data_IF_227818507916
#
_entry.id   IF_227818507916
#
_cell.length_a   1.000
_cell.length_b   1.000
_cell.length_c   1.000
_cell.angle_alpha   90.00
_cell.angle_beta   90.00
_cell.angle_gamma   90.00
#
_symmetry.space_group_name_H-M   'P 1'
#
loop_
_entity.id
_entity.type
_entity.pdbx_description
1 polymer ?
#
# COMPACT_ATOMS: atom_id res chain seq x y z
N UNK A 1 4.89 7.87 14.73
CA UNK A 1 5.84 8.61 13.88
C UNK A 1 5.58 9.17 13.06
N UNK A 2 5.03 10.82 13.05
CA UNK A 2 5.30 11.58 11.85
C UNK A 2 5.95 12.75 11.37
N UNK A 3 6.94 12.56 9.92
CA UNK A 3 7.90 13.32 10.13
C UNK A 3 7.03 14.08 8.83
N UNK A 4 7.28 15.11 8.90
CA UNK A 4 6.90 16.75 7.93
C UNK A 4 7.85 17.51 7.80
N UNK A 5 7.26 18.23 6.61
CA UNK A 5 8.84 19.24 6.41
C UNK A 5 9.17 20.45 7.28
N UNK A 6 10.33 20.35 7.34
CA UNK A 6 11.35 21.30 8.56
C UNK A 6 11.40 22.58 8.05
N UNK A 7 10.75 23.29 6.43
CA UNK A 7 10.24 24.56 6.42
C UNK A 7 8.63 24.61 6.62
N UNK A 8 8.78 25.80 6.75
CA UNK A 8 7.06 26.64 6.78
C UNK A 8 6.10 26.35 5.42
N UNK A 9 5.26 25.91 5.78
CA UNK A 9 4.39 24.96 5.23
C UNK A 9 2.61 25.99 5.27
N UNK A 10 2.09 26.26 4.18
CA UNK A 10 0.76 26.42 4.12
C UNK A 10 -0.10 26.03 3.44
N UNK A 11 -1.87 26.07 3.19
CA UNK A 11 -2.77 25.46 2.58
C UNK A 11 -2.23 25.64 1.56
N UNK A 12 -1.26 26.38 0.46
CA UNK A 12 -1.20 26.30 -0.96
C UNK A 12 -0.50 25.24 -1.39
N UNK A 13 0.67 24.45 -0.45
CA UNK A 13 1.22 23.75 -0.64
C UNK A 13 0.96 22.76 -1.02
N UNK A 14 -0.26 21.95 -0.53
CA UNK A 14 -1.13 21.11 -1.08
C UNK A 14 0.06 19.38 -0.87
N UNK A 15 -0.04 19.25 0.18
CA UNK A 15 0.39 18.45 0.35
C UNK A 15 0.42 17.08 0.19
N UNK A 16 0.63 15.74 -0.35
CA UNK A 16 0.37 14.59 -0.24
C UNK A 16 0.95 14.14 1.75
N UNK A 17 0.00 13.43 1.50
CA UNK A 17 -0.01 12.49 3.05
C UNK A 17 0.24 11.24 2.41
N UNK A 18 1.59 10.39 3.48
CA UNK A 18 1.71 8.81 3.28
C UNK A 18 1.53 8.06 4.77
N UNK A 19 0.28 7.48 4.57
CA UNK A 19 0.13 6.38 5.80
C UNK A 19 1.37 5.47 5.64
N UNK A 20 2.18 4.56 6.57
CA UNK A 20 2.97 3.67 5.99
C UNK A 20 3.41 2.56 7.11
N UNK A 21 2.81 1.49 6.52
CA UNK A 21 2.16 0.72 7.78
C UNK A 21 3.40 -0.51 7.49
N UNK A 22 3.88 -1.02 9.08
CA UNK A 22 5.15 -1.85 8.36
C UNK A 22 4.18 -3.31 8.87
N UNK A 23 5.50 -4.22 8.65
CA UNK A 23 5.09 -5.68 9.24
C UNK A 23 4.94 -6.17 10.20
N UNK A 24 4.20 -7.29 10.25
CA UNK A 24 4.34 -8.44 11.56
C UNK A 24 5.56 -8.49 12.43
N UNK A 25 5.72 -7.96 13.66
CA UNK A 25 6.90 -7.96 13.83
C UNK A 25 8.19 -6.64 14.39
N UNK A 26 7.28 -6.06 13.44
CA UNK A 26 8.05 -4.74 13.09
C UNK A 26 7.08 -3.21 14.22
N UNK A 27 7.92 -2.39 13.89
CA UNK A 27 7.43 -0.75 14.41
C UNK A 27 7.85 0.47 13.56
N UNK A 28 6.96 1.53 14.00
CA UNK A 28 7.22 2.35 12.90
C UNK A 28 8.54 3.10 12.82
N UNK A 29 9.38 3.10 13.79
CA UNK A 29 10.61 3.48 13.25
C UNK A 29 11.49 2.72 12.38
N UNK A 30 11.84 1.56 12.77
CA UNK A 30 11.80 -0.05 11.97
C UNK A 30 11.31 -0.04 10.42
N UNK A 31 10.23 0.71 10.12
CA UNK A 31 9.54 0.71 8.86
C UNK A 31 9.90 2.23 8.12
N UNK A 32 9.87 3.03 8.80
CA UNK A 32 10.59 4.50 8.39
C UNK A 32 12.02 4.29 7.93
N UNK A 33 12.89 3.41 8.97
CA UNK A 33 14.42 2.93 8.15
C UNK A 33 14.57 2.20 6.93
N UNK A 34 13.54 1.13 6.69
CA UNK A 34 13.00 0.26 6.14
C UNK A 34 13.08 0.70 4.66
N UNK A 35 11.88 1.91 4.66
CA UNK A 35 11.44 2.51 3.63
C UNK A 35 12.18 3.42 2.73
N UNK A 36 13.17 4.17 3.73
CA UNK A 36 13.77 5.73 3.33
C UNK A 36 12.95 6.57 2.63
N UNK A 37 11.58 6.56 2.91
CA UNK A 37 10.73 7.41 2.14
C UNK A 37 10.83 9.24 2.55
N UNK A 38 11.24 8.92 3.43
CA UNK A 38 11.35 10.58 3.68
C UNK A 38 12.58 11.41 3.35
N UNK A 39 13.42 10.26 3.09
CA UNK A 39 14.58 11.25 2.02
C UNK A 39 13.98 10.95 0.21
N UNK A 40 13.05 10.82 0.35
CA UNK A 40 13.18 10.51 -1.06
C UNK A 40 11.84 11.22 -2.24
N UNK A 41 10.78 11.51 -0.93
CA UNK A 41 9.53 11.93 -1.22
C UNK A 41 9.18 13.54 -1.49
N UNK A 42 10.54 14.14 -1.40
CA UNK A 42 10.10 15.60 -1.57
C UNK A 42 9.32 15.77 -0.55
N UNK A 43 8.58 17.63 -0.65
CA UNK A 43 7.88 17.87 0.49
C UNK A 43 6.07 16.86 0.69
N UNK A 44 6.54 16.45 1.84
CA UNK A 44 5.14 15.74 2.08
C UNK A 44 5.17 15.62 3.53
N UNK A 45 3.89 14.82 3.77
CA UNK A 45 4.08 14.59 5.83
C UNK A 45 3.53 12.99 5.25
N UNK A 46 4.54 12.16 6.26
CA UNK A 46 4.65 11.09 6.30
C UNK A 46 4.21 10.48 7.62
N UNK A 47 3.53 9.33 7.77
CA UNK A 47 3.10 8.91 9.17
C UNK A 47 3.41 7.49 9.10
N UNK A 48 3.93 6.75 10.11
CA UNK A 48 4.11 5.49 10.56
C UNK A 48 3.49 5.29 11.62
N UNK A 49 2.49 4.46 11.91
CA UNK A 49 1.36 4.33 13.05
C UNK A 49 2.37 3.15 13.47
N UNK A 50 2.03 2.50 15.16
CA UNK A 50 2.16 1.47 15.60
C UNK A 50 1.04 0.92 15.56
N UNK A 51 1.38 -0.40 15.03
CA UNK A 51 0.10 -1.38 15.37
C UNK A 51 0.24 -2.41 16.59
N UNK A 52 -1.21 -2.76 16.77
CA UNK A 52 -0.96 -3.48 18.69
C UNK A 52 -0.28 -4.77 18.35
N UNK A 53 0.78 -4.54 19.50
CA UNK A 53 1.38 -5.73 19.37
C UNK A 53 2.21 -5.93 18.19
N UNK A 54 2.52 -4.98 17.68
CA UNK A 54 3.13 -4.90 16.50
C UNK A 54 2.62 -5.64 15.41
N UNK A 55 1.58 -5.90 15.21
CA UNK A 55 0.62 -6.33 13.86
C UNK A 55 -0.43 -5.40 13.72
N UNK A 56 -1.19 -6.03 12.60
CA UNK A 56 -2.05 -5.40 11.90
C UNK A 56 -3.56 -6.26 11.93
N UNK A 57 -4.63 -6.05 12.20
CA UNK A 57 -5.83 -6.99 11.95
C UNK A 57 -6.05 -6.57 10.33
N UNK A 58 -5.22 -7.08 9.49
CA UNK A 58 -5.92 -6.87 7.98
C UNK A 58 -7.21 -7.68 7.57
N UNK A 59 -8.32 -8.15 8.77
CA UNK A 59 -9.43 -9.03 8.19
C UNK A 59 -9.42 -10.53 8.88
N UNK A 60 -8.84 -11.57 7.65
CA UNK A 60 -8.59 -12.39 7.53
C UNK A 60 -6.92 -12.86 8.57
N UNK A 61 -6.04 -11.65 8.80
CA UNK A 61 -4.87 -11.86 9.45
C UNK A 61 -4.65 -10.43 10.27
N UNK A 62 -3.43 -10.27 10.92
CA UNK A 62 -2.58 -11.16 11.21
C UNK A 62 -2.26 -11.08 12.77
N UNK A 63 -1.72 -11.85 13.41
CA UNK A 63 -1.04 -11.64 14.64
C UNK A 63 -1.89 -11.26 15.66
N UNK A 64 -1.15 -10.34 17.07
CA UNK A 64 -2.11 -10.13 18.04
C UNK A 64 -3.38 -9.50 17.88
N UNK A 65 -3.08 -8.07 16.79
CA UNK A 65 -4.13 -7.14 16.48
C UNK A 65 -5.36 -8.30 15.87
N UNK A 66 -5.65 -9.34 15.28
CA UNK A 66 -5.95 -10.06 14.64
C UNK A 66 -6.82 -11.19 15.57
N UNK A 67 -6.33 -11.49 16.41
CA UNK A 67 -6.62 -12.59 17.45
C UNK A 67 -7.42 -11.56 18.32
N UNK A 68 -6.86 -10.41 19.03
CA UNK A 68 -7.96 -9.64 19.74
C UNK A 68 -8.84 -8.53 19.05
N UNK A 69 -9.38 -9.05 18.08
CA UNK A 69 -10.18 -8.47 17.19
C UNK A 69 -10.07 -6.80 17.26
N UNK A 70 -8.57 -5.91 17.46
CA UNK A 70 -8.51 -5.12 17.34
C UNK A 70 -9.08 -3.81 15.89
N UNK A 71 -9.60 -2.97 16.06
CA UNK A 71 -10.50 -2.33 15.34
C UNK A 71 -9.29 -1.31 14.62
N UNK A 72 -8.22 -1.70 13.90
CA UNK A 72 -7.40 -1.09 13.23
C UNK A 72 -7.80 0.24 12.06
N UNK A 73 -8.48 -0.32 11.55
CA UNK A 73 -9.47 0.06 10.41
C UNK A 73 -9.87 1.85 11.39
N UNK A 74 -10.68 1.95 12.44
CA UNK A 74 -10.90 3.13 13.16
C UNK A 74 -9.95 3.46 13.82
N UNK A 75 -8.70 3.18 14.56
CA UNK A 75 -7.07 3.72 14.43
C UNK A 75 -6.45 4.61 13.19
N UNK A 76 -6.16 3.71 12.09
CA UNK A 76 -5.90 4.70 10.70
C UNK A 76 -6.87 6.21 10.70
N UNK A 77 -8.16 5.72 10.57
CA UNK A 77 -8.71 6.80 10.51
C UNK A 77 -8.57 8.17 11.11
N UNK A 78 -8.69 7.67 12.52
CA UNK A 78 -8.28 8.62 13.56
C UNK A 78 -7.10 9.36 13.43
N UNK A 79 -5.92 8.41 13.39
CA UNK A 79 -4.40 9.04 12.33
C UNK A 79 -4.79 9.94 11.37
N UNK A 80 -5.58 9.86 10.11
CA UNK A 80 -5.67 10.29 9.13
C UNK A 80 -6.22 11.69 9.70
N UNK A 81 -7.44 11.93 9.83
CA UNK A 81 -7.85 13.13 10.81
C UNK A 81 -7.15 13.87 11.33
N UNK A 82 -6.89 13.28 12.61
CA UNK A 82 -5.56 14.43 13.21
C UNK A 82 -4.45 14.99 12.42
N UNK A 83 -3.85 14.10 12.01
CA UNK A 83 -3.23 14.54 10.78
C UNK A 83 -3.41 15.97 10.12
N UNK A 84 -4.89 15.75 9.49
CA UNK A 84 -5.54 16.63 8.19
C UNK A 84 -5.72 18.14 8.89
N UNK A 85 -5.94 17.45 10.62
CA UNK A 85 -6.55 19.11 11.77
C UNK A 85 -5.12 19.42 12.34
N UNK A 86 -4.07 18.72 12.66
CA UNK A 86 -2.57 19.23 12.39
C UNK A 86 -1.92 19.81 11.63
N UNK A 87 -2.16 19.56 10.35
CA UNK A 87 -0.94 20.20 9.14
C UNK A 87 -2.39 20.74 8.21
N UNK A 88 -2.70 21.96 7.97
CA UNK A 88 -3.29 22.00 7.50
C UNK A 88 -2.94 22.79 5.73
N UNK A 89 -1.74 22.40 5.44
CA UNK A 89 -1.14 22.43 4.29
C UNK A 89 -1.12 21.00 3.41
N UNK A 90 -1.75 19.50 4.17
CA UNK A 90 -2.08 18.75 3.60
C UNK A 90 -3.19 18.72 2.89
N UNK A 91 -3.17 18.31 1.81
CA UNK A 91 -4.52 18.00 0.78
C UNK A 91 -5.18 16.92 1.22
N UNK A 92 -6.60 16.88 1.61
CA UNK A 92 -7.01 15.48 2.06
C UNK A 92 -7.44 14.58 0.71
N UNK A 93 -7.19 15.02 -0.16
CA UNK A 93 -7.36 14.16 -1.32
C UNK A 93 -6.33 13.50 -2.24
N UNK A 94 -5.28 13.92 -1.53
CA UNK A 94 -3.81 13.36 -1.70
C UNK A 94 -3.36 12.22 -0.47
N UNK A 95 -4.37 11.84 0.49
CA UNK A 95 -3.82 10.98 1.10
C UNK A 95 -3.48 9.12 0.50
N UNK A 96 -2.68 8.41 1.06
CA UNK A 96 -1.90 7.38 0.10
C UNK A 96 -1.83 6.45 1.22
N UNK A 97 -2.22 5.07 1.28
CA UNK A 97 -1.59 4.15 2.62
C UNK A 97 -0.44 3.05 1.76
N UNK A 98 0.44 2.89 2.30
CA UNK A 98 1.59 2.09 1.63
C UNK A 98 1.62 0.91 2.68
N UNK A 99 2.13 -0.08 2.67
CA UNK A 99 2.51 -1.06 3.49
C UNK A 99 2.97 -2.09 3.21
N UNK A 100 3.89 -3.03 4.00
CA UNK A 100 4.39 -3.77 3.95
C UNK A 100 4.00 -5.55 4.24
N UNK A 101 3.91 -6.34 3.52
CA UNK A 101 3.73 -7.67 4.54
C UNK A 101 2.23 -7.49 5.30
N UNK A 102 1.95 -7.42 6.60
CA UNK A 102 1.27 -7.41 7.04
C UNK A 102 0.21 -6.08 7.34
N UNK A 103 1.22 -5.36 7.08
CA UNK A 103 0.66 -3.46 7.07
C UNK A 103 0.30 -3.81 5.45
N UNK A 104 1.00 -4.15 4.28
CA UNK A 104 0.26 -4.18 3.26
C UNK A 104 -0.91 -5.19 3.51
N UNK A 105 -1.03 -6.04 3.75
CA UNK A 105 -2.94 -6.70 3.64
C UNK A 105 -3.48 -5.69 4.31
N UNK A 106 -2.98 -5.02 5.33
CA UNK A 106 -3.75 -3.51 5.71
C UNK A 106 -4.23 -2.60 4.94
N UNK A 107 -2.98 -1.89 4.18
CA UNK A 107 -3.79 -1.14 2.93
C UNK A 107 -4.65 -1.51 2.29
N UNK A 108 -5.21 -2.83 1.69
CA UNK A 108 -5.83 -3.55 1.23
C UNK A 108 -7.29 -3.50 2.19
N UNK A 109 -7.52 -3.38 3.36
CA UNK A 109 -8.58 -3.57 4.62
C UNK A 109 -8.97 -1.68 3.99
N UNK A 110 -8.04 -1.23 4.66
CA UNK A 110 -8.30 0.24 4.08
C UNK A 110 -9.17 0.47 3.41
N UNK A 111 -8.14 -0.05 2.34
CA UNK A 111 -9.24 0.79 0.74
C UNK A 111 -10.73 0.09 0.46
N UNK A 112 -11.26 -1.18 1.38
CA UNK A 112 -12.67 -1.71 1.14
C UNK A 112 -13.22 -1.23 2.65
N UNK A 113 -12.79 -0.82 3.77
CA UNK A 113 -13.75 -0.15 4.73
C UNK A 113 -13.34 0.95 5.33
N UNK A 114 -12.61 1.87 4.37
CA UNK A 114 -12.39 3.48 4.24
C UNK A 114 -12.73 3.97 3.13
N UNK A 115 -14.05 3.72 2.12
CA UNK A 115 -14.12 4.55 1.09
C UNK A 115 -13.97 6.21 0.94
N UNK A 116 -13.67 5.99 0.20
CA UNK A 116 -13.15 7.95 -0.20
C UNK A 116 -11.89 8.69 0.49
N UNK A 117 -11.39 7.70 1.62
CA UNK A 117 -10.08 8.42 2.37
C UNK A 117 -8.76 8.35 1.98
N UNK A 118 -8.41 7.20 1.07
CA UNK A 118 -7.66 6.80 0.29
C UNK A 118 -7.68 7.36 -1.62
N UNK A 119 -6.44 8.35 -1.73
CA UNK A 119 -6.99 8.23 -3.54
C UNK A 119 -5.69 7.06 -4.14
N UNK A 120 -5.46 6.47 -3.69
CA UNK A 120 -4.64 5.53 -3.64
C UNK A 120 -3.94 4.54 -2.65
N UNK A 121 -3.65 3.06 -2.18
CA UNK A 121 -2.59 1.97 -1.94
C UNK A 121 -1.36 1.59 -2.76
N UNK A 122 -0.94 0.90 -2.00
CA UNK A 122 0.68 0.62 -2.41
C UNK A 122 0.97 -0.69 -1.20
N UNK A 123 0.68 -2.19 -1.72
CA UNK A 123 0.72 -3.13 -1.14
C UNK A 123 1.99 -3.67 -1.22
N UNK A 124 2.54 -3.66 -0.34
CA UNK A 124 4.38 -4.59 -0.76
C UNK A 124 4.42 -6.10 -0.42
N UNK A 125 5.36 -6.94 -1.07
CA UNK A 125 4.46 -8.55 -0.66
C UNK A 125 3.79 -8.83 0.41
N UNK A 126 2.36 -8.95 -0.54
CA UNK A 126 1.30 -8.94 0.55
C UNK A 126 -0.07 -9.06 -0.81
N UNK A 127 -0.87 -9.87 -0.14
CA UNK A 127 -2.33 -10.25 -0.96
C UNK A 127 -2.98 -9.58 0.11
N UNK A 128 -4.58 -9.47 -0.84
CA UNK A 128 -5.91 -8.95 -0.01
C UNK A 128 -6.41 -10.17 0.81
N UNK A 129 -6.27 -10.22 2.65
CA UNK A 129 -6.87 -11.21 3.12
C UNK A 129 -8.64 -10.89 3.73
N UNK A 130 -9.03 -9.92 3.32
CA UNK A 130 -10.45 -9.15 3.25
C UNK A 130 -11.22 -9.02 2.03
N UNK A 131 -12.41 -9.67 2.52
CA UNK A 131 -13.58 -9.60 0.90
C UNK A 131 -14.18 -8.71 1.27
N UNK A 132 -13.69 -7.80 -0.22
CA UNK A 132 -13.80 -6.53 -0.27
C UNK A 132 -15.37 -6.65 -1.68
N UNK A 133 -16.04 -6.14 -1.16
CA UNK A 133 -17.45 -6.37 -2.50
C UNK A 133 -17.17 -5.27 -3.00
N UNK A 134 -17.03 -3.99 -2.52
CA UNK A 134 -17.22 -2.62 -2.96
C UNK A 134 -15.83 -1.82 -2.66
N UNK A 135 -15.73 -1.56 -3.67
CA UNK A 135 -14.18 -0.21 -3.82
C UNK A 135 -14.56 0.98 -4.55
N UNK A 136 -14.34 1.94 -3.53
CA UNK A 136 -14.25 3.03 -3.98
C UNK A 136 -12.80 3.87 -5.06
N UNK A 137 -13.26 3.69 -6.39
CA UNK A 137 -11.99 4.42 -6.98
C UNK A 137 -11.17 5.04 -6.51
N UNK A 138 -9.59 4.26 -6.85
CA UNK A 138 -8.68 4.74 -6.05
C UNK A 138 -7.14 3.72 -7.10
N UNK A 139 -6.24 4.61 -6.89
CA UNK A 139 -5.12 3.65 -7.83
C UNK A 139 -4.38 2.67 -6.75
N UNK A 140 -4.39 1.94 -7.74
CA UNK A 140 -3.74 0.55 -6.66
C UNK A 140 -2.04 0.15 -7.57
N UNK A 141 -1.59 0.03 -6.85
CA UNK A 141 -0.09 -0.57 -6.93
C UNK A 141 0.38 -1.85 -5.84
N UNK A 142 0.45 -2.98 -6.66
CA UNK A 142 0.73 -4.27 -5.98
C UNK A 142 2.26 -4.82 -6.50
N UNK A 143 2.61 -4.73 -5.47
CA UNK A 143 4.55 -5.12 -5.87
C UNK A 143 4.41 -6.06 -5.05
N UNK A 144 5.15 -7.84 -5.80
CA UNK A 144 5.76 -8.90 -5.51
C UNK A 144 6.99 -9.22 -5.90
N UNK A 145 7.67 -9.86 -5.30
CA UNK A 145 9.12 -10.95 -5.88
C UNK A 145 8.72 -12.18 -6.12
N UNK A 146 9.02 -12.17 -7.20
CA UNK A 146 9.23 -14.03 -7.94
C UNK A 146 9.24 -14.82 -6.58
N UNK A 147 10.66 -14.77 -5.93
CA UNK A 147 10.73 -15.68 -4.82
C UNK A 147 10.71 -15.25 -3.54
N UNK A 148 9.51 -14.70 -3.51
CA UNK A 148 9.04 -15.06 -1.85
C UNK A 148 8.60 -16.15 -1.33
N UNK A 149 8.96 -16.43 -0.45
CA UNK A 149 8.89 -17.84 -0.40
C UNK A 149 7.15 -17.55 0.41
N UNK A 150 6.60 -16.39 1.13
CA UNK A 150 5.59 -16.81 1.50
C UNK A 150 4.05 -16.27 0.58
N UNK A 151 4.49 -15.85 -0.42
CA UNK A 151 3.52 -15.09 -1.44
C UNK A 151 3.44 -16.90 -2.42
N UNK A 152 2.55 -17.11 -2.86
CA UNK A 152 2.12 -17.44 -3.87
C UNK A 152 1.75 -16.65 -5.41
N UNK A 153 2.74 -16.85 -6.21
CA UNK A 153 2.86 -15.67 -7.30
C UNK A 153 1.76 -15.96 -8.61
N UNK A 154 1.82 -17.14 -9.52
CA UNK A 154 0.88 -17.51 -10.38
C UNK A 154 0.27 -18.60 -10.59
N UNK A 155 0.99 -19.37 -9.80
CA UNK A 155 0.19 -20.79 -9.87
C UNK A 155 0.53 -21.59 -8.57
N UNK A 156 0.21 -22.70 -7.94
CA UNK A 156 0.24 -23.28 -6.69
C UNK A 156 -1.39 -23.88 -5.79
N UNK A 157 -1.12 -24.42 -5.00
CA UNK A 157 -2.19 -24.66 -4.27
C UNK A 157 -2.51 -22.74 -3.42
N UNK A 158 -3.56 -22.65 -2.83
CA UNK A 158 -3.77 -21.51 -1.92
C UNK A 158 -2.93 -21.64 -0.85
N UNK A 159 -2.39 -20.93 -0.14
CA UNK A 159 -1.68 -21.02 1.00
C UNK A 159 -2.61 -20.59 2.10
N UNK A 160 -2.01 -21.04 3.31
CA UNK A 160 -3.27 -20.50 4.48
C UNK A 160 -1.67 -19.55 4.96
N UNK A 161 -2.37 -18.93 5.88
CA UNK A 161 -1.81 -17.89 6.35
C UNK A 161 -1.28 -18.15 7.81
N UNK A 162 -0.45 -17.74 8.76
CA UNK A 162 -0.39 -18.41 9.70
C UNK A 162 -1.61 -18.39 10.60
N UNK A 163 -2.65 -17.56 10.57
CA UNK A 163 -3.65 -17.34 11.29
C UNK A 163 -4.83 -18.31 10.60
N UNK A 164 -4.10 -19.48 9.63
CA UNK A 164 -5.35 -20.50 8.90
C UNK A 164 -6.09 -19.77 7.60
N UNK A 165 -5.94 -18.36 7.78
CA UNK A 165 -6.72 -17.67 6.08
C UNK A 165 -6.49 -18.21 5.09
N UNK A 166 -6.98 -18.79 3.80
CA UNK A 166 -6.89 -18.85 2.83
C UNK A 166 -6.43 -17.96 1.89
N UNK A 167 -4.83 -17.88 1.61
CA UNK A 167 -4.62 -16.84 1.15
C UNK A 167 -4.73 -17.03 -0.83
N UNK A 168 -5.25 -15.88 -1.31
CA UNK A 168 -4.98 -15.90 -2.92
C UNK A 168 -3.58 -16.09 -3.11
N UNK A 169 -3.64 -16.33 -4.66
CA UNK A 169 -1.84 -15.94 -5.56
C UNK A 169 -2.51 -14.77 -5.75
N UNK A 170 -0.75 -14.04 -5.69
CA UNK A 170 -0.92 -12.71 -6.29
C UNK A 170 -1.75 -12.23 -7.79
N UNK A 171 -1.55 -13.32 -8.69
CA UNK A 171 -2.34 -13.04 -9.40
C UNK A 171 -3.62 -13.25 -9.80
N UNK A 172 -4.06 -13.97 -8.90
CA UNK A 172 -5.66 -14.07 -8.29
C UNK A 172 -5.95 -12.77 -7.36
N UNK A 173 -5.35 -11.92 -6.93
CA UNK A 173 -5.20 -10.66 -6.21
C UNK A 173 -5.36 -9.38 -7.71
N UNK A 174 -4.51 -9.92 -8.39
CA UNK A 174 -4.50 -8.61 -9.17
C UNK A 174 -5.14 -8.90 -10.48
N UNK A 175 -5.60 -9.75 -10.49
CA UNK A 175 -7.47 -10.11 -11.20
C UNK A 175 -8.95 -9.73 -10.73
N UNK A 176 -8.84 -10.30 -9.51
CA UNK A 176 -9.70 -9.56 -7.82
C UNK A 176 -9.50 -8.12 -8.27
N UNK A 177 -8.64 -7.52 -8.23
CA UNK A 177 -8.89 -5.79 -7.66
C UNK A 177 -9.24 -5.32 -9.44
N UNK A 178 -8.22 -5.97 -10.32
CA UNK A 178 -8.98 -5.35 -11.74
C UNK A 178 -10.69 -5.46 -12.13
N UNK A 179 -10.60 -6.67 -11.34
CA UNK A 179 -12.73 -6.58 -11.66
C UNK A 179 -13.50 -5.10 -10.49
N UNK A 180 -13.06 -5.47 -9.11
CA UNK A 180 -13.55 -4.56 -8.63
C UNK A 180 -13.14 -2.72 -8.69
N UNK A 181 -12.38 -2.72 -9.40
CA UNK A 181 -12.00 -1.22 -9.84
C UNK A 181 -12.30 -1.10 -11.45
N UNK A 182 -12.92 -2.26 -12.00
CA UNK A 182 -13.63 -2.13 -13.22
C UNK A 182 -12.26 -1.58 -14.43
N UNK A 183 -11.25 -2.33 -14.14
CA UNK A 183 -10.27 -2.05 -15.11
C UNK A 183 -10.38 -2.64 -16.71
N UNK A 184 -10.73 -1.75 -17.36
CA UNK A 184 -9.98 -2.23 -18.89
C UNK A 184 -8.89 -2.95 -19.58
N UNK A 185 -8.74 -3.97 -20.07
CA UNK A 185 -7.70 -4.44 -20.81
C UNK A 185 -7.33 -4.17 -22.35
N UNK A 186 -6.40 -3.99 -23.14
CA UNK A 186 -5.12 -4.70 -22.05
C UNK A 186 -4.33 -3.79 -21.27
N UNK A 187 -3.43 -4.40 -20.48
CA UNK A 187 -2.58 -3.49 -19.74
C UNK A 187 -1.31 -3.22 -20.69
N UNK A 188 -1.15 -1.99 -20.10
CA UNK A 188 0.75 -1.19 -20.81
C UNK A 188 1.51 -2.70 -20.15
N UNK A 189 2.68 -2.87 -20.65
CA UNK A 189 3.98 -3.23 -19.95
C UNK A 189 5.31 -2.64 -20.34
N UNK A 190 5.77 -2.46 -19.10
CA UNK A 190 7.12 -1.86 -19.12
C UNK A 190 7.67 -2.47 -18.48
N UNK A 191 9.48 -2.10 -18.83
CA UNK A 191 10.27 -2.61 -17.67
C UNK A 191 11.47 -1.60 -17.22
N UNK A 192 11.71 -1.88 -15.54
CA UNK A 192 12.59 -1.03 -14.63
C UNK A 192 13.52 -2.01 -14.47
N UNK A 193 14.55 -2.49 -14.98
CA UNK A 193 15.71 -3.28 -14.38
C UNK A 193 15.25 -4.54 -14.53
N UNK A 194 15.07 -5.03 -13.10
CA UNK A 194 14.62 -6.46 -13.12
C UNK A 194 13.42 -6.01 -12.55
N UNK A 195 12.68 -5.05 -12.66
CA UNK A 195 10.78 -5.18 -12.43
C UNK A 195 10.38 -4.95 -13.58
N UNK A 196 9.00 -5.93 -13.41
CA UNK A 196 7.93 -5.59 -14.95
C UNK A 196 6.83 -5.61 -14.42
N UNK A 197 6.26 -4.20 -15.10
CA UNK A 197 5.31 -3.66 -14.80
C UNK A 197 3.82 -3.56 -15.46
N UNK A 198 2.92 -4.30 -15.13
CA UNK A 198 1.56 -3.96 -15.80
C UNK A 198 1.01 -2.89 -15.46
N UNK A 199 0.45 -1.94 -16.15
CA UNK A 199 -0.32 -1.38 -15.46
C UNK A 199 -2.00 -1.23 -16.07
N UNK A 200 -2.88 -0.95 -16.05
CA UNK A 200 -4.74 -1.10 -16.11
C UNK A 200 -5.00 0.81 -16.22
N UNK A 201 -5.49 0.40 -16.65
CA UNK A 201 -6.73 1.93 -16.55
C UNK A 201 -8.11 1.46 -15.90
N UNK A 202 -8.18 2.15 -15.17
CA UNK A 202 -9.59 1.63 -14.45
C UNK A 202 -10.95 3.20 -14.49
N UNK A 203 -11.75 2.49 -13.72
CA UNK A 203 -12.78 3.34 -13.72
C UNK A 203 -12.72 4.94 -13.15
N UNK A 204 -13.13 5.58 -13.51
CA UNK A 204 -13.34 7.10 -12.97
C UNK A 204 -11.82 7.62 -12.97
N UNK A 205 -10.96 7.15 -14.14
CA UNK A 205 -9.47 7.25 -14.70
C UNK A 205 -8.25 6.65 -13.57
N UNK A 206 -8.41 6.06 -12.33
CA UNK A 206 -8.08 5.18 -11.62
C UNK A 206 -6.96 4.48 -12.21
N UNK A 207 -6.01 3.59 -11.58
CA UNK A 207 -4.93 2.79 -12.00
C UNK A 207 -4.92 1.93 -11.44
N UNK A 208 -4.66 0.74 -11.95
CA UNK A 208 -3.87 -0.50 -10.78
C UNK A 208 -2.76 -0.79 -12.08
N UNK A 209 -1.68 -1.21 -10.97
CA UNK A 209 -0.41 -1.33 -11.51
C UNK A 209 0.12 -2.68 -11.02
N UNK A 210 0.60 -3.51 -11.58
CA UNK A 210 1.35 -4.76 -10.81
C UNK A 210 2.69 -5.00 -11.16
N UNK A 211 3.84 -4.68 -10.25
CA UNK A 211 4.96 -5.13 -10.34
C UNK A 211 5.45 -6.03 -9.67
N UNK A 212 6.46 -7.06 -10.83
CA UNK A 212 6.63 -7.94 -10.06
C UNK A 212 8.21 -8.25 -10.69
N UNK A 213 8.86 -8.10 -9.85
CA UNK A 213 10.49 -8.42 -9.33
C UNK A 213 10.84 -9.68 -9.87
N UNK A 214 12.01 -9.98 -11.24
CA UNK A 214 12.25 -11.12 -11.37
C UNK A 214 13.21 -11.98 -10.46
N UNK A 215 13.63 -11.67 -9.23
CA UNK A 215 14.28 -12.08 -7.77
C UNK A 215 13.65 -11.78 -6.54
N UNK A 216 14.51 -11.67 -5.55
CA UNK A 216 14.52 -11.45 -3.99
C UNK A 216 13.52 -12.55 -3.33
N UNK A 217 12.81 -11.51 -2.03
CA UNK A 217 12.47 -12.45 -1.13
C UNK A 217 11.56 -11.91 -0.08
N UNK A 218 11.13 -12.14 0.72
CA UNK A 218 9.90 -11.69 1.67
C UNK A 218 10.74 -10.58 1.77
N UNK A 219 10.86 -9.07 1.20
CA UNK A 219 12.02 -8.00 2.00
C UNK A 219 10.92 -6.87 1.08
N UNK A 220 11.24 -5.81 1.58
CA UNK A 220 11.45 -4.30 1.01
C UNK A 220 12.09 -4.47 -0.11
N UNK A 221 11.97 -4.13 -1.77
CA UNK A 221 12.96 -3.94 -2.51
C UNK A 221 13.44 -3.16 -2.11
N UNK A 222 14.78 -2.68 -2.04
CA UNK A 222 15.86 -1.47 -2.45
C UNK A 222 17.07 -1.73 -3.36
N UNK A 223 17.10 -0.55 -3.99
CA UNK A 223 17.98 -0.46 -5.25
C UNK A 223 18.90 -1.71 -5.08
N UNK A 224 19.50 -1.90 -5.78
CA UNK A 224 20.56 -2.60 -5.91
C UNK A 224 21.10 -3.39 -7.31
N UNK A 225 21.94 -2.76 -8.08
CA UNK A 225 22.66 -3.18 -9.46
C UNK A 225 21.26 -2.29 -10.53
N UNK A 226 20.49 -3.41 -10.89
CA UNK A 226 19.35 -3.39 -12.22
C UNK A 226 18.23 -3.03 -11.69
N UNK A 227 17.75 -3.35 -9.89
CA UNK A 227 16.74 -3.98 -9.23
C UNK A 227 16.50 -2.32 -8.80
N UNK A 228 15.17 -1.53 -9.21
CA UNK A 228 14.83 -0.71 -8.24
C UNK A 228 14.08 -0.56 -7.32
N UNK A 229 14.23 0.54 -6.47
CA UNK A 229 13.78 0.31 -5.14
C UNK A 229 12.32 0.16 -5.28
N UNK A 230 11.32 -0.13 -4.38
CA UNK A 230 9.94 0.11 -4.58
C UNK A 230 9.52 1.25 -4.25
N UNK A 231 10.52 2.16 -3.36
CA UNK A 231 9.78 3.74 -3.27
C UNK A 231 10.04 4.29 -4.81
N UNK A 232 10.98 3.87 -5.36
CA UNK A 232 11.30 4.80 -6.96
C UNK A 232 10.10 4.16 -8.19
N UNK A 233 9.40 3.06 -7.53
CA UNK A 233 7.78 2.76 -8.43
C UNK A 233 6.97 3.59 -7.92
N UNK A 234 6.68 3.12 -6.19
CA UNK A 234 5.53 3.68 -5.83
C UNK A 234 5.21 5.26 -5.63
N UNK A 235 6.39 5.58 -5.53
CA UNK A 235 6.04 7.77 -5.75
C UNK A 235 5.67 7.86 -7.04
N UNK A 236 6.20 7.67 -8.48
CA UNK A 236 6.13 8.09 -9.55
C UNK A 236 4.73 7.50 -9.51
N UNK A 237 4.11 6.48 -9.34
CA UNK A 237 2.41 5.94 -9.62
C UNK A 237 1.83 6.90 -8.65
N UNK A 238 1.48 7.40 -7.54
CA UNK A 238 1.07 8.03 -6.57
C UNK A 238 0.95 9.64 -6.87
N UNK A 239 2.17 9.92 -7.41
CA UNK A 239 2.07 11.83 -7.97
C UNK A 239 1.72 11.89 -9.05
N UNK A 240 1.25 10.57 -9.98
CA UNK A 240 0.41 11.16 -11.41
C UNK A 240 -0.64 10.32 -10.95
N UNK A 241 -1.03 10.28 -9.66
CA UNK A 241 -2.71 9.91 -9.61
C UNK A 241 -3.55 11.12 -10.01
N UNK A 242 -4.47 10.31 -10.51
CA UNK A 242 -5.36 11.96 -11.36
C UNK A 242 -6.06 12.24 -9.85
N UNK A 243 -6.57 13.60 -9.81
CA UNK A 243 -7.31 14.02 -8.72
C UNK A 243 -8.72 13.59 -8.96
N UNK A 244 -9.40 12.84 -7.27
CA UNK A 244 -10.80 12.92 -8.15
C UNK A 244 -11.87 14.15 -8.02
N UNK A 245 -12.80 14.08 -8.98
CA UNK A 245 -13.78 14.93 -9.99
C UNK A 245 -14.17 15.19 -8.47
N UNK A 246 -14.24 16.53 -8.58
CA UNK A 246 -15.36 16.72 -7.19
C UNK A 246 -16.40 17.24 -7.51
#
# INVERSE_FOLDING_TARGET
LVVAPLRPVTRADQLPLYVVLHGRGSNPAAMERLTSLAAVTGPAVLVYPAGYEDSWNAGGCCGYAHADGINDVAFIHAVVQGVLAEYPAVDPQRAFAFGFSNGGRMTYRLACDLPGTFAGIAAVEAVPVVDCRRLHPLDVEIIAQRRDPLLAIASGAPRKSMDGYVEPTVQSAVDQWRRLDGCAPPATTSHRGTATLRTWRCRAGTRLQYTLYSGGGHLWPHAHGTRPAADGIILPFVRSAPRPAD
#
